data_IF_319349365382
#
_entry.id   IF_319349365382
#
_cell.length_a   1.000
_cell.length_b   1.000
_cell.length_c   1.000
_cell.angle_alpha   90.00
_cell.angle_beta   90.00
_cell.angle_gamma   90.00
#
_symmetry.space_group_name_H-M   'P 1'
#
loop_
_entity.id
_entity.type
_entity.pdbx_description
1 polymer ?
#
# COMPACT_ATOMS: atom_id res chain seq x y z
N UNK A 1 1.67 -29.09 1.24
CA UNK A 1 0.67 -27.56 1.57
C UNK A 1 -0.30 -27.90 2.75
N UNK A 2 -0.11 -27.37 3.77
CA UNK A 2 -0.92 -27.82 4.75
C UNK A 2 -2.70 -27.65 4.35
N UNK A 3 -3.47 -28.12 5.32
CA UNK A 3 -4.76 -28.04 4.67
C UNK A 3 -5.55 -26.94 4.84
N UNK A 4 -5.01 -25.79 6.06
CA UNK A 4 -5.75 -25.15 6.08
C UNK A 4 -6.14 -23.74 4.90
N UNK A 5 -4.36 -23.91 4.22
CA UNK A 5 -3.40 -22.93 3.01
C UNK A 5 -4.83 -23.56 1.98
N UNK A 6 -4.93 -25.24 1.83
CA UNK A 6 -6.21 -24.82 0.62
C UNK A 6 -7.14 -24.68 0.68
N UNK A 7 -8.01 -24.81 1.87
CA UNK A 7 -9.33 -24.12 2.30
C UNK A 7 -9.14 -22.77 1.94
N UNK A 8 -8.76 -21.87 2.78
CA UNK A 8 -8.33 -20.56 2.83
C UNK A 8 -8.57 -20.29 0.88
N UNK A 9 -7.38 -20.74 0.05
CA UNK A 9 -7.13 -20.71 -1.12
C UNK A 9 -8.04 -21.07 -2.29
N UNK A 10 -9.42 -21.32 -1.20
CA UNK A 10 -10.10 -22.25 -2.40
C UNK A 10 -10.87 -21.18 -3.00
N UNK A 11 -11.62 -21.55 -4.35
CA UNK A 11 -12.50 -21.00 -4.94
C UNK A 11 -13.89 -20.26 -4.29
N UNK A 12 -14.39 -21.63 -3.22
CA UNK A 12 -15.42 -21.24 -2.55
C UNK A 12 -15.21 -20.13 -1.72
N UNK A 13 -13.93 -19.73 -1.28
CA UNK A 13 -13.69 -18.58 -0.38
C UNK A 13 -13.60 -17.08 -1.30
N UNK A 14 -13.01 -17.59 -2.38
CA UNK A 14 -13.33 -16.04 -3.00
C UNK A 14 -12.52 -14.79 -2.75
N UNK A 15 -11.60 -15.24 -2.14
CA UNK A 15 -10.24 -14.94 -1.58
C UNK A 15 -10.63 -14.09 0.02
N UNK A 16 -9.39 -13.18 0.40
CA UNK A 16 -10.01 -13.01 2.24
C UNK A 16 -9.68 -11.34 2.01
N UNK A 17 -10.23 -10.47 1.19
CA UNK A 17 -9.75 -9.02 1.54
C UNK A 17 -11.02 -8.41 2.01
N UNK A 18 -11.11 -7.43 3.18
CA UNK A 18 -11.92 -7.13 3.88
C UNK A 18 -13.09 -5.64 3.37
N UNK A 19 -14.43 -6.28 3.75
CA UNK A 19 -15.38 -5.96 3.35
C UNK A 19 -16.10 -6.86 1.87
N UNK A 20 -15.45 -8.06 1.39
CA UNK A 20 -16.28 -9.32 0.57
C UNK A 20 -16.63 -10.34 0.88
N UNK A 21 -17.38 -11.07 0.56
CA UNK A 21 -17.87 -12.44 0.71
C UNK A 21 -17.42 -12.77 1.30
N UNK A 22 -15.90 -13.17 0.89
CA UNK A 22 -15.02 -14.06 1.20
C UNK A 22 -14.19 -13.50 2.57
N UNK A 23 -14.35 -12.51 2.91
CA UNK A 23 -13.89 -11.93 4.72
C UNK A 23 -15.02 -13.29 5.36
N UNK A 24 -16.34 -12.90 5.16
CA UNK A 24 -17.05 -13.51 6.04
C UNK A 24 -17.09 -15.06 6.07
N UNK A 25 -16.69 -15.73 5.39
CA UNK A 25 -16.64 -16.95 4.83
C UNK A 25 -15.01 -16.89 5.86
N UNK A 26 -14.41 -16.16 6.15
CA UNK A 26 -12.61 -16.62 6.43
C UNK A 26 -12.97 -16.25 7.73
N UNK A 27 -13.22 -15.50 8.11
CA UNK A 27 -13.85 -15.33 9.67
C UNK A 27 -14.61 -16.38 10.25
N UNK A 28 -15.40 -16.67 9.90
CA UNK A 28 -16.40 -18.06 10.17
C UNK A 28 -15.66 -19.14 10.43
N UNK A 29 -15.27 -19.40 9.17
CA UNK A 29 -13.79 -20.63 9.44
C UNK A 29 -12.94 -20.53 10.40
N UNK A 30 -12.31 -19.78 10.30
CA UNK A 30 -11.07 -19.48 11.47
C UNK A 30 -11.69 -19.54 13.21
N UNK A 31 -13.29 -18.62 12.92
CA UNK A 31 -13.76 -18.80 14.30
C UNK A 31 -13.88 -20.20 14.61
N UNK A 32 -14.46 -21.26 14.14
CA UNK A 32 -14.49 -22.87 14.09
C UNK A 32 -13.03 -23.29 14.49
N UNK A 33 -12.67 -23.03 13.67
CA UNK A 33 -10.60 -23.67 13.72
C UNK A 33 -10.70 -23.08 15.42
N UNK A 34 -10.63 -21.81 15.74
CA UNK A 34 -10.57 -21.83 17.13
C UNK A 34 -11.16 -22.60 18.09
N UNK A 35 -12.28 -22.99 17.99
CA UNK A 35 -13.39 -23.89 18.81
C UNK A 35 -13.26 -25.05 18.47
N UNK A 36 -12.34 -25.66 17.53
CA UNK A 36 -12.44 -27.15 17.36
C UNK A 36 -10.65 -27.29 18.56
N UNK A 37 -10.11 -26.78 18.21
CA UNK A 37 -8.63 -26.69 19.16
C UNK A 37 -9.04 -26.26 20.65
N UNK A 38 -10.56 -26.10 20.90
CA UNK A 38 -10.62 -25.76 22.35
C UNK A 38 -10.13 -24.12 22.73
N UNK A 39 -10.15 -23.39 22.01
CA UNK A 39 -9.55 -22.12 22.50
C UNK A 39 -10.84 -20.98 23.12
N UNK A 40 -10.54 -20.49 24.03
CA UNK A 40 -11.98 -19.87 24.36
C UNK A 40 -12.48 -18.65 23.90
N UNK A 41 -13.45 -18.14 23.68
CA UNK A 41 -13.21 -16.21 23.23
C UNK A 41 -13.29 -15.00 24.28
N UNK A 42 -12.46 -14.20 23.24
CA UNK A 42 -12.17 -13.53 23.89
C UNK A 42 -12.03 -11.67 23.43
N UNK A 43 -12.67 -12.17 22.19
CA UNK A 43 -13.72 -11.08 21.50
C UNK A 43 -14.80 -10.10 22.37
N UNK A 44 -15.21 -9.52 21.54
CA UNK A 44 -16.31 -8.90 21.82
C UNK A 44 -17.55 -9.33 22.17
N UNK A 45 -18.69 -9.51 23.07
CA UNK A 45 -19.68 -10.22 23.47
C UNK A 45 -19.41 -11.36 23.77
N UNK A 46 -18.61 -12.05 24.33
CA UNK A 46 -17.86 -13.45 24.38
C UNK A 46 -17.19 -14.25 22.57
N UNK A 47 -17.11 -13.50 21.54
CA UNK A 47 -17.23 -14.14 20.46
C UNK A 47 -15.77 -14.05 20.26
N UNK A 48 -15.45 -14.70 19.07
CA UNK A 48 -14.11 -14.88 18.61
C UNK A 48 -13.28 -13.46 17.88
N UNK A 49 -14.45 -12.62 17.54
CA UNK A 49 -14.00 -11.18 16.73
C UNK A 49 -14.14 -10.38 17.66
N UNK A 50 -13.42 -9.66 17.07
CA UNK A 50 -12.89 -7.99 17.67
C UNK A 50 -12.99 -7.27 15.88
N UNK A 51 -13.93 -5.89 16.63
CA UNK A 51 -14.56 -5.17 15.26
C UNK A 51 -13.89 -3.98 15.12
N UNK A 52 -13.05 -3.91 13.89
CA UNK A 52 -11.95 -2.80 13.99
C UNK A 52 -12.70 -1.96 12.74
N UNK A 53 -12.36 -0.26 12.95
CA UNK A 53 -13.23 0.46 11.77
C UNK A 53 -12.21 0.21 10.44
N UNK A 54 -12.80 0.17 9.58
CA UNK A 54 -12.23 0.01 8.06
C UNK A 54 -12.56 1.49 7.54
N UNK A 55 -11.65 1.79 7.14
CA UNK A 55 -11.87 2.97 5.80
C UNK A 55 -11.63 2.58 4.60
N UNK A 56 -12.77 2.20 3.99
CA UNK A 56 -12.46 2.14 2.31
C UNK A 56 -12.89 2.72 1.30
N UNK A 57 -11.72 3.66 0.57
CA UNK A 57 -12.07 4.25 -0.59
C UNK A 57 -11.96 3.77 -1.97
N UNK A 58 -12.93 4.38 -2.82
CA UNK A 58 -13.16 3.75 -3.74
C UNK A 58 -12.98 4.74 -5.00
N UNK A 59 -12.31 5.17 -6.42
CA UNK A 59 -12.71 5.81 -7.46
C UNK A 59 -13.69 5.89 -7.78
N UNK A 60 -14.53 6.73 -8.03
CA UNK A 60 -16.00 6.42 -8.57
C UNK A 60 -16.17 6.54 -10.13
N UNK A 61 -15.10 7.17 -10.92
CA UNK A 61 -15.24 7.09 -12.42
C UNK A 61 -13.73 6.97 -13.13
N UNK A 62 -13.37 6.52 -13.61
CA UNK A 62 -12.30 6.70 -14.55
C UNK A 62 -12.17 7.94 -14.89
N UNK A 63 -11.00 8.50 -15.02
CA UNK A 63 -10.53 10.14 -14.93
C UNK A 63 -8.88 10.19 -15.98
N UNK A 64 -8.37 11.35 -16.07
CA UNK A 64 -7.07 11.87 -16.53
C UNK A 64 -6.35 12.24 -15.51
N UNK A 65 -5.36 12.50 -15.28
CA UNK A 65 -4.54 12.89 -14.69
C UNK A 65 -3.80 14.04 -15.38
N UNK A 66 -3.28 15.13 -15.60
CA UNK A 66 -2.73 15.79 -16.87
C UNK A 66 -1.36 16.20 -15.97
N UNK A 67 0.07 16.05 -16.45
CA UNK A 67 1.05 16.36 -15.57
C UNK A 67 1.81 17.59 -16.66
N UNK A 68 2.27 18.80 -15.90
CA UNK A 68 3.01 19.64 -16.94
C UNK A 68 4.02 19.77 -16.99
N UNK A 69 5.38 20.20 -17.31
CA UNK A 69 6.81 20.09 -17.48
C UNK A 69 7.30 20.88 -18.39
N UNK A 70 8.64 21.12 -18.23
CA UNK A 70 9.31 22.13 -19.42
C UNK A 70 9.04 21.80 -20.74
N UNK A 71 9.39 20.27 -20.79
CA UNK A 71 8.62 19.52 -22.45
C UNK A 71 8.12 19.35 -22.55
N UNK A 72 6.66 20.12 -21.89
CA UNK A 72 4.78 19.85 -22.27
C UNK A 72 4.12 19.00 -21.48
N UNK A 73 3.18 18.73 -21.73
CA UNK A 73 1.83 18.05 -20.84
C UNK A 73 1.87 16.61 -21.37
N UNK A 74 1.41 15.45 -20.32
CA UNK A 74 1.36 14.50 -20.45
C UNK A 74 -0.24 13.98 -19.73
N UNK A 75 -0.85 13.55 -20.44
CA UNK A 75 -2.14 12.75 -19.66
C UNK A 75 -1.95 11.47 -19.97
N UNK A 76 -2.24 11.15 -18.36
CA UNK A 76 -2.05 9.53 -17.81
C UNK A 76 -4.09 9.37 -17.35
N UNK A 77 -4.48 8.35 -18.53
CA UNK A 77 -5.58 7.69 -17.98
C UNK A 77 -5.23 6.80 -16.61
N UNK A 78 -6.92 6.60 -16.21
CA UNK A 78 -7.05 6.24 -15.02
C UNK A 78 -7.48 5.23 -15.08
N UNK A 79 -7.59 3.50 -14.75
CA UNK A 79 -6.34 3.25 -13.65
C UNK A 79 -5.07 2.68 -15.27
N UNK A 80 -5.07 2.93 -16.90
CA UNK A 80 -4.67 2.21 -17.20
C UNK A 80 -3.18 2.80 -17.16
N UNK A 81 -2.84 4.05 -17.37
CA UNK A 81 -1.31 4.76 -17.19
C UNK A 81 -0.92 4.83 -15.50
N UNK A 82 -2.52 5.18 -14.72
CA UNK A 82 -1.74 5.85 -13.43
C UNK A 82 -3.11 4.92 -12.62
N UNK A 83 -2.54 4.71 -11.23
CA UNK A 83 -3.03 4.47 -10.10
C UNK A 83 -3.16 5.59 -9.43
N UNK A 84 -4.71 5.57 -8.46
CA UNK A 84 -5.12 6.87 -7.57
C UNK A 84 -5.54 6.01 -6.53
N UNK A 85 -4.79 6.49 -5.51
CA UNK A 85 -5.88 5.90 -4.08
C UNK A 85 -5.26 6.82 -3.01
N UNK A 86 -6.08 6.92 -2.04
CA UNK A 86 -6.31 7.92 -0.96
C UNK A 86 -6.70 7.41 0.72
N UNK A 87 -5.82 7.12 1.31
CA UNK A 87 -6.51 6.06 2.93
C UNK A 87 -6.96 7.81 3.43
N UNK A 88 -7.23 8.92 3.01
CA UNK A 88 -8.25 10.53 3.86
C UNK A 88 -9.77 9.66 3.20
N UNK A 89 -10.67 10.04 4.62
CA UNK A 89 -11.75 9.65 4.99
C UNK A 89 -12.69 11.33 4.13
N UNK A 90 -12.72 11.52 2.76
CA UNK A 90 -12.69 12.21 2.33
C UNK A 90 -13.69 11.84 0.75
N UNK A 91 -14.84 12.79 0.67
CA UNK A 91 -15.13 12.41 -0.74
C UNK A 91 -14.56 12.92 -1.96
N UNK A 92 -13.74 14.07 -1.81
CA UNK A 92 -13.23 14.33 -2.72
C UNK A 92 -11.64 14.62 -2.34
N UNK A 93 -10.58 14.58 -3.63
CA UNK A 93 -9.45 15.42 -3.70
C UNK A 93 -9.21 16.15 -4.47
N UNK A 94 -8.28 17.70 -4.83
CA UNK A 94 -8.39 18.02 -5.59
C UNK A 94 -6.68 18.39 -4.85
N UNK A 95 -6.12 18.40 -6.28
CA UNK A 95 -4.42 18.63 -6.64
C UNK A 95 -4.41 19.65 -7.67
N UNK A 96 -4.05 20.84 -7.82
CA UNK A 96 -4.20 22.27 -9.26
C UNK A 96 -2.94 22.90 -9.13
N UNK A 97 -2.46 22.47 -9.71
CA UNK A 97 -1.28 23.37 -10.49
C UNK A 97 -0.15 22.66 -9.10
N UNK A 98 -0.23 21.69 -8.42
CA UNK A 98 1.39 21.42 -7.68
C UNK A 98 1.88 21.56 -8.12
N UNK A 99 2.94 22.10 -7.86
CA UNK A 99 4.71 22.01 -8.00
C UNK A 99 5.13 20.30 -7.62
N UNK A 100 5.93 19.54 -8.58
CA UNK A 100 5.67 18.04 -8.38
C UNK A 100 7.68 18.34 -7.96
N UNK A 101 7.79 17.87 -6.91
CA UNK A 101 9.42 17.37 -6.52
C UNK A 101 10.01 15.65 -6.10
N UNK A 102 11.13 15.67 -6.97
CA UNK A 102 11.51 14.31 -6.49
C UNK A 102 12.06 14.14 -5.88
N UNK A 103 12.35 12.95 -4.78
CA UNK A 103 13.18 12.67 -3.66
C UNK A 103 13.56 11.47 -3.66
N UNK A 104 13.84 11.17 -4.86
CA UNK A 104 14.87 9.67 -4.42
C UNK A 104 13.51 8.58 -4.02
N UNK A 105 13.62 7.54 -3.54
CA UNK A 105 12.88 6.72 -2.64
C UNK A 105 12.05 6.83 -1.77
N UNK A 106 12.46 8.26 -1.24
CA UNK A 106 11.71 8.64 -0.32
C UNK A 106 12.02 7.98 0.89
N UNK A 107 13.37 7.97 1.45
CA UNK A 107 13.68 7.23 2.81
C UNK A 107 14.42 8.17 3.60
N UNK A 108 14.24 8.36 4.56
CA UNK A 108 14.52 9.02 5.88
C UNK A 108 15.35 7.56 6.66
N UNK A 109 17.28 7.31 6.65
CA UNK A 109 17.59 6.17 7.27
C UNK A 109 18.52 6.73 8.18
N UNK A 110 18.29 7.66 9.56
CA UNK A 110 19.74 8.15 10.17
C UNK A 110 20.71 7.04 10.57
N UNK A 111 20.52 5.94 11.03
CA UNK A 111 21.14 5.04 10.77
C UNK A 111 22.24 4.56 9.67
N UNK A 112 21.59 4.92 8.46
CA UNK A 112 22.73 4.60 7.16
C UNK A 112 23.29 6.26 6.78
N UNK A 113 22.95 7.21 7.71
CA UNK A 113 23.32 8.58 7.43
C UNK A 113 23.00 8.61 5.83
N UNK A 114 21.29 8.14 5.62
CA UNK A 114 20.80 9.00 4.44
C UNK A 114 19.10 9.58 4.85
N UNK A 115 18.97 10.46 4.03
CA UNK A 115 17.68 11.40 3.97
C UNK A 115 17.86 11.57 2.37
N UNK A 116 16.40 11.10 1.67
CA UNK A 116 15.72 11.77 0.75
C UNK A 116 15.30 12.96 0.81
N UNK A 117 15.17 13.55 1.76
CA UNK A 117 14.27 14.73 2.16
C UNK A 117 15.22 15.61 2.31
N UNK A 118 16.47 15.84 2.10
CA UNK A 118 17.08 16.95 2.77
C UNK A 118 17.58 18.04 2.04
N UNK A 119 16.82 19.18 2.35
CA UNK A 119 17.07 20.41 1.56
C UNK A 119 16.16 20.47 0.68
N UNK A 120 15.13 19.43 0.74
CA UNK A 120 14.02 19.98 0.26
C UNK A 120 12.59 20.18 0.56
N UNK A 121 12.08 21.59 0.11
CA UNK A 121 10.94 22.12 0.39
C UNK A 121 9.27 21.22 -0.11
N UNK A 122 9.00 20.77 0.65
CA UNK A 122 7.30 19.76 0.47
C UNK A 122 6.35 20.68 0.78
N UNK A 123 5.99 21.67 0.86
CA UNK A 123 5.16 22.53 1.44
C UNK A 123 4.51 22.65 0.45
N UNK A 124 2.82 22.44 0.21
CA UNK A 124 2.28 22.69 -1.22
C UNK A 124 2.41 21.51 -2.25
N UNK A 125 3.60 21.08 -2.47
CA UNK A 125 4.39 19.74 -3.42
C UNK A 125 3.84 18.50 -3.67
N UNK A 126 3.34 18.04 -4.68
CA UNK A 126 3.71 16.68 -4.74
C UNK A 126 4.73 15.94 -4.66
N UNK A 127 5.27 15.31 -3.52
CA UNK A 127 6.44 13.85 -3.75
C UNK A 127 6.72 13.18 -4.64
N UNK A 128 7.28 13.06 -5.53
CA UNK A 128 7.19 11.41 -6.49
C UNK A 128 8.74 11.33 -5.74
N UNK A 129 8.67 9.56 -5.79
CA UNK A 129 9.57 8.80 -5.42
C UNK A 129 9.59 7.19 -6.31
N UNK A 130 10.61 7.04 -6.14
CA UNK A 130 10.49 5.51 -6.55
C UNK A 130 10.25 4.06 -5.23
N UNK A 131 9.73 3.69 -6.08
CA UNK A 131 9.36 1.93 -5.40
C UNK A 131 10.98 1.54 -4.99
N UNK A 132 10.56 0.64 -3.63
CA UNK A 132 11.95 0.17 -3.39
C UNK A 132 12.98 0.98 -2.10
N UNK A 133 14.33 0.45 -2.12
CA UNK A 133 15.44 1.18 -1.46
C UNK A 133 16.41 2.10 -2.12
N UNK A 134 16.76 2.51 -1.43
CA UNK A 134 17.84 3.48 -2.47
C UNK A 134 18.85 2.33 -3.27
N UNK A 135 19.46 1.62 -3.01
CA UNK A 135 20.16 0.30 -3.30
C UNK A 135 19.26 -0.86 -4.48
N UNK A 136 18.26 -0.46 -4.55
CA UNK A 136 17.82 -1.57 -5.93
C UNK A 136 18.16 -1.72 -6.51
N UNK A 137 18.24 -0.59 -7.42
CA UNK A 137 18.89 -0.53 -8.76
C UNK A 137 20.65 -0.42 -9.07
N UNK A 138 20.94 -0.23 -8.11
CA UNK A 138 22.49 -0.06 -7.68
C UNK A 138 23.33 -1.30 -8.07
N UNK A 139 24.57 -0.70 -8.76
CA UNK A 139 25.42 -1.91 -9.39
C UNK A 139 26.55 -2.31 -8.37
N UNK A 140 27.23 -2.99 -8.12
CA UNK A 140 28.31 -3.82 -7.51
C UNK A 140 28.93 -2.56 -7.43
N UNK A 141 29.83 -2.29 -6.62
CA UNK A 141 30.86 -1.05 -6.01
C UNK A 141 30.05 0.31 -6.26
N UNK A 142 28.83 0.28 -6.49
CA UNK A 142 28.61 1.98 -6.29
C UNK A 142 28.20 2.40 -4.65
N UNK A 143 28.79 3.51 -4.25
CA UNK A 143 28.58 4.01 -2.74
C UNK A 143 26.96 3.89 -1.97
N UNK A 144 25.97 3.18 -3.05
CA UNK A 144 24.61 3.13 -2.14
C UNK A 144 24.39 1.77 -2.19
N UNK A 145 25.39 1.09 -2.97
CA UNK A 145 25.38 -0.90 -3.12
C UNK A 145 25.60 -1.07 -1.51
N UNK A 146 24.62 -2.10 -1.08
CA UNK A 146 24.80 -2.97 0.38
C UNK A 146 24.42 -2.11 1.21
N UNK A 147 24.53 -0.98 1.34
CA UNK A 147 23.58 -0.01 2.24
C UNK A 147 22.47 0.31 3.19
N UNK A 148 21.22 -0.59 2.07
CA UNK A 148 19.71 -1.18 2.58
C UNK A 148 19.98 -3.00 2.00
N UNK A 149 18.71 -3.12 1.68
CA UNK A 149 18.25 -5.07 1.44
C UNK A 149 18.75 -5.12 -0.11
N UNK A 150 19.10 -4.53 -0.75
CA UNK A 150 19.05 -4.61 -2.37
C UNK A 150 18.39 -4.65 -2.93
N UNK A 151 18.23 -5.60 -3.72
CA UNK A 151 17.06 -5.96 -4.84
C UNK A 151 16.30 -6.83 -3.80
N UNK A 152 15.50 -6.59 -2.50
CA UNK A 152 14.63 -7.21 -2.19
C UNK A 152 13.46 -5.82 -2.33
N UNK A 153 12.41 -6.49 -2.70
CA UNK A 153 11.28 -5.82 -3.09
C UNK A 153 10.43 -4.95 -1.83
N UNK A 154 10.42 -3.81 -2.06
CA UNK A 154 9.47 -3.29 -0.35
C UNK A 154 8.10 -3.26 -1.63
N UNK A 155 7.22 -2.80 -0.50
CA UNK A 155 5.46 -2.38 -0.85
C UNK A 155 5.12 -1.02 -1.29
#
# INVERSE_FOLDING_TARGET
>A
MSSMIRTLSSDEFEGRAPGTKGETKTIEWIAEEFRKVGLEPAGEDGTYLQRVPLIRTQLQKPGTVTIEGADGRITLEVPRDVYLSTVREASSARIESAPMVFVGYGVEATERQWDDFKGVDLKGKVAVFLVNDPDFEAEAGEPVAELFSGRAMTY
#
